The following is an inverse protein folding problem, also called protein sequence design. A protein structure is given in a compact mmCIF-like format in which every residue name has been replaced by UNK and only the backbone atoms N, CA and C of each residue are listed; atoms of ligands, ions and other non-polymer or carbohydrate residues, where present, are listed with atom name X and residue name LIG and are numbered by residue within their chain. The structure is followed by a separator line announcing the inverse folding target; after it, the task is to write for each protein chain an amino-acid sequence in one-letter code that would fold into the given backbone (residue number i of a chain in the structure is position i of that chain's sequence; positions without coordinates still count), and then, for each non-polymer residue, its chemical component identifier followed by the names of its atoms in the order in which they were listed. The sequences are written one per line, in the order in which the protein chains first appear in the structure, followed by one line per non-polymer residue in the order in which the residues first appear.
data_IF_574642189441
#
_entry.id   IF_574642189441
#
_cell.length_a   1.000
_cell.length_b   1.000
_cell.length_c   1.000
_cell.angle_alpha   90.00
_cell.angle_beta   90.00
_cell.angle_gamma   90.00
#
_symmetry.space_group_name_H-M   'P 1'
#
loop_
_entity.id
_entity.type
_entity.pdbx_description
1 polymer ?
#
# COMPACT_ATOMS: atom_id res chain seq x y z
N UNK A 1 -19.56 -24.51 -16.34
CA UNK A 1 -18.85 -23.90 -16.78
C UNK A 1 -17.16 -24.71 -16.29
N UNK A 2 -16.13 -25.36 -16.87
CA UNK A 2 -15.01 -26.08 -15.99
C UNK A 2 -14.10 -25.38 -16.05
N UNK A 3 -14.16 -24.10 -15.06
CA UNK A 3 -12.82 -23.13 -15.09
C UNK A 3 -11.56 -23.64 -14.11
N UNK A 4 -10.78 -24.31 -15.72
CA UNK A 4 -9.62 -24.66 -15.28
C UNK A 4 -8.60 -23.73 -14.05
N UNK A 5 -7.92 -24.64 -13.03
CA UNK A 5 -7.48 -24.21 -12.24
C UNK A 5 -6.69 -23.40 -12.57
N UNK A 6 -5.67 -23.39 -13.61
CA UNK A 6 -4.87 -22.41 -14.19
C UNK A 6 -5.58 -20.85 -14.47
N UNK A 7 -6.62 -20.74 -14.70
CA UNK A 7 -7.11 -19.64 -15.44
C UNK A 7 -7.38 -18.98 -14.29
N UNK A 8 -8.12 -19.46 -13.25
CA UNK A 8 -8.11 -18.55 -11.67
C UNK A 8 -6.94 -17.71 -11.39
N UNK A 9 -5.99 -18.71 -11.28
CA UNK A 9 -4.67 -18.06 -10.63
C UNK A 9 -4.43 -16.76 -11.52
N UNK A 10 -4.44 -17.33 -12.95
CA UNK A 10 -3.61 -16.15 -13.63
C UNK A 10 -4.89 -14.30 -13.22
N UNK A 11 -6.17 -14.59 -13.77
CA UNK A 11 -6.92 -13.89 -13.14
C UNK A 11 -6.83 -13.13 -11.76
N UNK A 12 -6.93 -14.00 -10.48
CA UNK A 12 -6.33 -13.67 -9.06
C UNK A 12 -4.99 -12.94 -9.26
N UNK A 13 -3.94 -12.99 -9.69
CA UNK A 13 -2.74 -12.44 -9.67
C UNK A 13 -2.96 -11.28 -10.47
N UNK A 14 -3.81 -11.01 -11.65
CA UNK A 14 -4.03 -9.56 -12.17
C UNK A 14 -4.88 -8.72 -11.55
N UNK A 15 -5.61 -9.46 -11.12
CA UNK A 15 -6.98 -8.63 -9.64
C UNK A 15 -6.07 -8.05 -8.83
N UNK A 16 -5.42 -8.94 -7.76
CA UNK A 16 -3.96 -8.41 -6.53
C UNK A 16 -3.19 -7.18 -7.11
N UNK A 17 -2.66 -7.42 -8.36
CA UNK A 17 -1.40 -6.54 -8.91
C UNK A 17 -2.25 -5.04 -9.46
N UNK A 18 -3.16 -5.10 -9.85
CA UNK A 18 -4.13 -4.21 -9.85
C UNK A 18 -4.59 -3.33 -8.68
N UNK A 19 -5.20 -4.32 -7.58
CA UNK A 19 -5.48 -3.92 -6.52
C UNK A 19 -4.20 -3.14 -5.71
N UNK A 20 -2.73 -3.76 -5.92
CA UNK A 20 -1.78 -3.13 -5.61
C UNK A 20 -1.11 -1.57 -6.04
N UNK A 21 -1.35 -1.41 -7.43
CA UNK A 21 -1.76 -0.61 -8.19
C UNK A 21 -2.24 0.55 -7.64
N UNK A 22 -3.56 0.20 -7.72
CA UNK A 22 -4.90 1.40 -7.20
C UNK A 22 -4.53 2.00 -5.83
N UNK A 23 -4.25 1.33 -4.99
CA UNK A 23 -3.89 1.44 -3.29
C UNK A 23 -2.40 2.41 -3.38
N UNK A 24 -1.33 1.70 -4.02
CA UNK A 24 -0.40 2.75 -4.23
C UNK A 24 -0.46 3.74 -4.75
N UNK A 25 -1.11 4.08 -5.88
CA UNK A 25 -1.56 5.72 -6.24
C UNK A 25 -2.41 6.40 -5.58
N UNK A 26 -3.81 5.94 -4.63
CA UNK A 26 -4.21 6.31 -3.79
C UNK A 26 -3.63 6.98 -2.62
N UNK A 27 -2.51 5.85 -1.77
CA UNK A 27 -1.52 6.25 -0.77
C UNK A 27 -0.42 7.50 -1.50
N UNK A 28 0.03 7.38 -2.49
CA UNK A 28 0.88 8.60 -2.64
C UNK A 28 0.43 10.05 -3.47
N UNK A 29 -0.62 9.55 -4.21
CA UNK A 29 -1.61 11.42 -5.22
C UNK A 29 -2.53 11.33 -3.82
N UNK A 30 -3.44 10.73 -2.91
CA UNK A 30 -4.45 11.36 -2.04
C UNK A 30 -3.34 11.69 -0.62
N UNK A 31 -2.83 10.65 -0.18
CA UNK A 31 -2.80 10.60 1.28
C UNK A 31 -1.63 11.64 1.32
N UNK A 32 -0.41 11.11 0.54
CA UNK A 32 0.65 12.11 0.88
C UNK A 32 0.64 13.44 0.69
N UNK A 33 0.09 13.98 -0.71
CA UNK A 33 0.38 15.54 -0.92
C UNK A 33 -0.83 16.40 -0.15
N UNK A 34 -1.97 15.40 0.30
CA UNK A 34 -3.04 16.02 1.21
C UNK A 34 -2.49 15.88 3.00
N UNK A 35 -1.85 15.27 2.96
CA UNK A 35 -1.23 15.29 3.96
C UNK A 35 -2.42 14.37 5.40
N UNK A 36 -3.12 13.67 4.42
CA UNK A 36 -4.45 12.93 4.83
C UNK A 36 -3.73 11.76 5.82
N UNK A 37 -3.85 11.85 7.28
CA UNK A 37 -3.19 11.21 7.97
C UNK A 37 -4.44 10.07 8.40
N UNK A 38 -4.17 8.47 7.65
CA UNK A 38 -5.03 7.62 8.25
C UNK A 38 -4.36 7.27 9.31
N UNK A 39 -5.02 6.32 9.99
CA UNK A 39 -4.63 5.97 11.45
C UNK A 39 -4.16 4.90 11.77
N UNK A 40 -3.25 4.51 12.60
CA UNK A 40 -2.68 4.05 13.17
C UNK A 40 -0.78 3.44 12.48
N UNK A 41 -0.22 2.83 11.94
CA UNK A 41 0.93 2.18 11.30
C UNK A 41 1.51 3.48 10.22
N UNK A 42 0.22 3.87 9.25
CA UNK A 42 0.62 4.49 7.90
C UNK A 42 0.54 6.23 8.60
N UNK A 43 -0.27 6.34 9.86
CA UNK A 43 -0.06 7.86 9.77
C UNK A 43 0.90 8.02 10.69
N UNK A 44 1.58 6.90 11.59
CA UNK A 44 2.53 7.48 12.34
C UNK A 44 4.22 7.34 11.21
N UNK A 45 4.10 6.81 9.68
CA UNK A 45 5.22 6.28 8.51
C UNK A 45 5.13 7.62 8.30
N UNK A 46 3.95 8.49 7.70
CA UNK A 46 3.36 9.68 7.04
C UNK A 46 3.61 11.26 8.43
N UNK A 47 3.70 11.24 9.63
CA UNK A 47 4.51 12.27 10.21
C UNK A 47 6.02 11.79 10.23
N UNK A 48 6.46 10.84 10.30
CA UNK A 48 7.95 10.32 10.93
C UNK A 48 8.74 11.28 8.75
N UNK A 49 8.19 10.45 8.05
CA UNK A 49 8.40 10.86 6.91
C UNK A 49 8.27 12.56 6.93
N UNK A 50 7.00 13.01 7.27
CA UNK A 50 7.32 14.40 6.96
C UNK A 50 8.26 15.59 8.10
N UNK A 51 9.03 14.92 8.74
CA UNK A 51 9.45 15.21 9.69
C UNK A 51 11.22 15.02 9.83
N UNK A 52 11.38 13.94 9.07
CA UNK A 52 12.63 13.19 8.88
C UNK A 52 13.09 13.19 7.27
N UNK A 53 12.18 13.48 7.01
CA UNK A 53 12.41 12.98 4.85
C UNK A 53 12.31 11.36 4.41
N UNK A 54 12.23 10.56 5.47
CA UNK A 54 12.82 9.23 5.16
C UNK A 54 11.31 8.81 4.44
N UNK A 55 12.12 7.97 3.35
CA UNK A 55 11.22 7.32 2.26
C UNK A 55 9.97 6.26 3.19
N UNK A 56 8.33 6.86 2.86
CA UNK A 56 7.21 6.61 3.52
C UNK A 56 7.30 4.94 3.23
N UNK A 57 7.96 4.25 2.04
CA UNK A 57 8.05 2.99 1.67
C UNK A 57 8.88 2.16 2.25
N UNK A 58 9.92 2.43 3.22
CA UNK A 58 10.45 1.63 4.30
C UNK A 58 10.25 2.15 5.96
N UNK A 59 9.23 3.06 5.92
CA UNK A 59 8.75 3.42 7.50
C UNK A 59 7.76 2.58 7.45
N UNK A 60 7.14 2.22 6.26
CA UNK A 60 5.35 1.41 6.41
C UNK A 60 6.14 -0.04 6.91
N UNK A 61 7.29 -0.69 5.88
CA UNK A 61 8.00 -2.06 6.37
C UNK A 61 8.44 -1.92 7.87
N UNK A 62 9.55 -1.01 7.92
CA UNK A 62 9.88 -0.82 9.39
C UNK A 62 9.15 -0.79 10.23
N UNK A 63 7.78 -0.23 10.41
CA UNK A 63 6.95 -0.27 11.25
C UNK A 63 5.92 -0.97 11.62
N UNK A 64 5.32 -1.88 10.30
CA UNK A 64 4.65 -3.28 10.43
C UNK A 64 5.02 -4.61 10.47
N UNK A 65 6.51 -4.17 10.62
CA UNK A 65 6.93 -5.81 10.99
C UNK A 65 6.91 -6.33 12.52
N UNK A 66 6.48 -4.98 13.40
CA UNK A 66 6.35 -5.68 15.20
C UNK A 66 4.77 -6.06 15.00
N UNK A 67 4.03 -6.41 14.05
CA UNK A 67 2.25 -6.38 14.06
C UNK A 67 1.77 -7.44 12.89
#
# INVERSE_FOLDING_TARGET
MKHSKTYNFFSEFGQITLGIILASIGLKAFLLPNGFMDGGVTGIALLVNRLIGVDISLLLVIFSLPF
#
